data_IF_325115048589
#
_entry.id   IF_325115048589
#
_cell.length_a   1.000
_cell.length_b   1.000
_cell.length_c   1.000
_cell.angle_alpha   90.00
_cell.angle_beta   90.00
_cell.angle_gamma   90.00
#
_symmetry.space_group_name_H-M   'P 1'
#
loop_
_entity.id
_entity.type
_entity.pdbx_description
1 polymer ?
#
# COMPACT_ATOMS: atom_id res chain seq x y z
N UNK A 1 10.26 15.97 -11.60
CA UNK A 1 11.84 16.10 -11.38
C UNK A 1 12.37 16.05 -9.65
N UNK A 2 11.88 16.02 -8.76
CA UNK A 2 11.68 16.04 -7.32
C UNK A 2 11.71 14.44 -6.93
N UNK A 3 10.94 14.00 -7.24
CA UNK A 3 10.78 12.31 -7.02
C UNK A 3 12.12 11.56 -7.77
N UNK A 4 12.75 11.60 -9.16
CA UNK A 4 13.63 11.30 -10.08
C UNK A 4 14.49 11.63 -9.75
N UNK A 5 14.80 12.90 -8.63
CA UNK A 5 16.26 12.92 -7.63
C UNK A 5 16.33 12.44 -6.47
N UNK A 6 14.94 12.23 -5.55
CA UNK A 6 15.05 11.46 -4.86
C UNK A 6 15.19 9.77 -4.61
N UNK A 7 14.64 9.02 -5.97
CA UNK A 7 14.82 7.84 -6.51
C UNK A 7 16.11 7.83 -6.89
N UNK A 8 16.89 8.45 -7.47
CA UNK A 8 18.34 8.39 -7.85
C UNK A 8 19.20 8.18 -6.17
N UNK A 9 18.93 9.09 -5.07
CA UNK A 9 20.04 9.36 -4.35
C UNK A 9 19.91 7.87 -3.46
N UNK A 10 17.92 7.56 -3.47
CA UNK A 10 17.63 6.00 -3.01
C UNK A 10 18.15 5.16 -3.29
N UNK A 11 18.43 4.68 -4.89
CA UNK A 11 19.55 3.59 -5.27
C UNK A 11 20.72 3.68 -5.14
N UNK A 12 21.12 5.17 -4.79
CA UNK A 12 22.76 5.15 -4.74
C UNK A 12 23.29 4.59 -2.99
N UNK A 13 22.09 5.23 -2.28
CA UNK A 13 22.59 4.67 -1.11
C UNK A 13 22.14 3.20 -0.27
N UNK A 14 20.76 2.64 -0.90
CA UNK A 14 20.07 1.92 -0.28
C UNK A 14 20.68 0.43 -0.83
N UNK A 15 20.97 -0.60 -0.23
CA UNK A 15 21.40 -1.89 -1.00
C UNK A 15 19.71 -2.40 -1.11
N UNK A 16 19.85 -2.43 -2.71
CA UNK A 16 18.17 -2.92 -3.45
C UNK A 16 18.90 -4.65 -4.32
N UNK A 17 20.13 -4.65 -3.75
CA UNK A 17 20.43 -6.21 -5.12
C UNK A 17 19.54 -7.49 -4.48
N UNK A 18 19.16 -7.65 -3.73
CA UNK A 18 18.14 -8.32 -3.82
C UNK A 18 16.87 -8.48 -3.97
N UNK A 19 16.04 -7.48 -4.37
CA UNK A 19 15.03 -6.99 -4.92
C UNK A 19 14.90 -7.51 -6.70
N UNK A 20 14.11 -8.08 -7.14
CA UNK A 20 13.88 -8.03 -8.71
C UNK A 20 13.31 -7.09 -9.25
N UNK A 21 13.47 -6.17 -10.25
CA UNK A 21 13.62 -5.49 -10.88
C UNK A 21 12.49 -4.78 -10.88
N UNK A 22 10.99 -5.70 -10.45
CA UNK A 22 9.79 -5.11 -10.07
C UNK A 22 9.46 -4.56 -8.45
N UNK A 23 10.03 -5.72 -7.81
CA UNK A 23 9.81 -5.43 -6.13
C UNK A 23 10.94 -4.12 -5.72
N UNK A 24 11.76 -3.48 -6.55
CA UNK A 24 12.59 -2.39 -6.61
C UNK A 24 12.11 -1.21 -6.57
N UNK A 25 10.89 -1.01 -7.54
CA UNK A 25 10.08 -0.07 -8.13
C UNK A 25 9.42 -0.25 -6.66
N UNK A 26 8.52 -0.87 -6.55
CA UNK A 26 8.01 -0.43 -4.74
C UNK A 26 8.66 -0.53 -4.02
N UNK A 27 9.79 -0.98 -3.38
CA UNK A 27 10.68 -0.96 -2.46
C UNK A 27 11.64 0.43 -2.36
N UNK A 28 11.64 1.09 -3.67
CA UNK A 28 12.15 2.52 -3.75
C UNK A 28 11.09 3.43 -3.32
N UNK A 29 9.56 3.56 -3.40
CA UNK A 29 8.51 3.98 -3.00
C UNK A 29 8.33 4.00 -1.76
N UNK A 30 8.47 2.87 -0.98
CA UNK A 30 8.21 2.38 0.18
C UNK A 30 9.65 3.59 1.38
N UNK A 31 10.64 3.28 1.07
CA UNK A 31 11.87 4.04 1.08
C UNK A 31 11.94 5.69 0.79
N UNK A 32 11.17 6.07 0.23
CA UNK A 32 10.95 7.54 -0.23
C UNK A 32 9.99 7.86 0.74
N UNK A 33 8.60 6.91 0.90
CA UNK A 33 7.66 7.93 1.54
C UNK A 33 7.95 7.47 3.36
N UNK A 34 8.95 6.74 3.72
CA UNK A 34 9.16 7.06 4.73
C UNK A 34 10.28 7.62 5.12
N UNK A 35 11.34 8.10 4.03
CA UNK A 35 12.22 8.89 4.52
C UNK A 35 13.60 8.15 5.09
N UNK A 36 13.08 6.65 4.74
CA UNK A 36 14.18 5.71 5.82
C UNK A 36 14.93 5.08 4.80
N UNK A 37 16.57 5.25 4.17
CA UNK A 37 17.06 4.79 3.43
C UNK A 37 17.04 2.59 4.33
N UNK A 38 17.08 3.38 5.89
CA UNK A 38 17.57 2.07 6.32
C UNK A 38 16.48 0.81 6.66
N UNK A 39 15.58 1.27 5.43
CA UNK A 39 14.15 0.54 5.93
C UNK A 39 14.19 -0.71 4.83
N UNK A 40 15.19 -0.71 3.97
CA UNK A 40 15.95 -1.53 2.72
C UNK A 40 16.01 -3.15 3.07
N UNK A 41 16.85 -3.55 4.45
CA UNK A 41 16.99 -5.03 4.70
C UNK A 41 15.65 -5.02 5.85
N UNK A 42 14.87 -4.64 5.85
CA UNK A 42 13.58 -4.79 6.54
C UNK A 42 12.55 -5.13 5.44
N UNK A 43 12.26 -4.76 3.95
CA UNK A 43 11.56 -5.01 3.30
C UNK A 43 11.21 -6.24 2.84
N UNK A 44 10.19 -6.88 3.02
CA UNK A 44 9.69 -8.00 2.64
C UNK A 44 8.96 -8.93 1.43
N UNK A 45 8.63 -9.07 0.60
CA UNK A 45 7.77 -9.27 -0.41
C UNK A 45 7.56 -11.17 -0.85
N UNK A 46 6.28 -11.84 -0.61
CA UNK A 46 6.44 -12.61 -1.65
C UNK A 46 6.83 -13.05 -2.81
N UNK A 47 7.23 -13.89 -3.13
CA UNK A 47 7.70 -14.35 -4.72
C UNK A 47 6.63 -13.99 -5.53
N UNK A 48 6.73 -13.14 -6.93
CA UNK A 48 5.96 -12.53 -7.79
C UNK A 48 4.58 -11.74 -7.01
N UNK A 49 4.80 -10.89 -5.82
CA UNK A 49 3.56 -10.51 -4.92
C UNK A 49 3.47 -8.99 -6.10
N UNK A 50 4.66 -8.41 -6.61
CA UNK A 50 4.30 -6.94 -7.22
C UNK A 50 3.96 -7.58 -8.64
N UNK A 51 4.17 -8.21 -9.55
CA UNK A 51 3.59 -8.69 -10.49
C UNK A 51 1.98 -9.36 -10.70
N UNK A 52 1.55 -10.07 -9.84
CA UNK A 52 0.07 -10.14 -9.37
C UNK A 52 -0.58 -8.72 -8.51
N UNK A 53 0.04 -7.81 -8.05
CA UNK A 53 -0.62 -6.46 -7.77
C UNK A 53 -0.80 -5.84 -8.66
N UNK A 54 0.33 -5.79 -9.82
CA UNK A 54 -0.13 -5.03 -10.95
C UNK A 54 -0.93 -5.56 -11.94
N UNK A 55 -0.77 -6.88 -12.29
CA UNK A 55 -2.02 -7.44 -12.86
C UNK A 55 -3.49 -7.71 -11.91
N UNK A 56 -3.46 -7.65 -11.09
CA UNK A 56 -4.79 -6.98 -10.54
C UNK A 56 -5.19 -5.76 -10.77
N UNK A 57 -4.85 -4.63 -10.23
CA UNK A 57 -4.74 -3.60 -10.30
C UNK A 57 -5.22 -3.36 -12.06
N UNK A 58 -4.33 -3.75 -13.24
CA UNK A 58 -4.38 -3.81 -14.29
C UNK A 58 -6.22 -4.28 -15.12
N UNK A 59 -6.26 -5.25 -14.27
CA UNK A 59 -7.78 -5.93 -14.24
C UNK A 59 -9.39 -4.90 -13.56
N UNK A 60 -8.69 -4.08 -12.94
CA UNK A 60 -9.79 -3.09 -12.09
C UNK A 60 -9.99 -3.73 -11.21
N UNK A 61 -9.28 -4.37 -10.20
CA UNK A 61 -9.11 -4.77 -8.28
C UNK A 61 -9.48 -3.76 -7.69
N UNK A 62 -10.55 -3.72 -6.94
CA UNK A 62 -10.51 -2.79 -6.03
C UNK A 62 -9.18 -2.71 -5.24
N UNK A 63 -8.94 -1.27 -4.61
CA UNK A 63 -7.66 -1.43 -3.13
C UNK A 63 -8.36 -1.14 -1.68
N UNK A 64 -8.34 -2.09 -1.13
CA UNK A 64 -8.76 -2.12 0.67
C UNK A 64 -7.95 -0.92 1.19
N UNK A 65 -8.32 0.03 1.98
CA UNK A 65 -7.54 0.67 3.39
C UNK A 65 -8.23 0.65 4.59
N UNK A 66 -7.11 0.08 5.13
CA UNK A 66 -7.97 -0.05 6.84
C UNK A 66 -7.61 1.43 7.49
N UNK A 67 -6.95 2.54 6.86
CA UNK A 67 -7.61 3.73 7.45
C UNK A 67 -7.44 5.25 6.06
N UNK A 68 -8.64 5.91 6.68
CA UNK A 68 -8.86 6.87 5.51
C UNK A 68 -7.39 7.85 5.42
N UNK A 69 -6.35 7.78 5.95
CA UNK A 69 -5.66 8.58 5.44
C UNK A 69 -4.47 7.99 4.27
N UNK A 70 -4.53 6.43 4.49
CA UNK A 70 -3.98 5.68 3.26
C UNK A 70 -4.80 5.88 1.90
N UNK A 71 -6.30 5.68 2.60
CA UNK A 71 -7.12 5.77 0.79
C UNK A 71 -7.24 7.23 0.30
N UNK A 72 -6.80 8.31 1.29
CA UNK A 72 -6.42 9.54 0.79
C UNK A 72 -5.40 9.33 0.05
N UNK A 73 -4.50 9.23 0.19
CA UNK A 73 -3.02 9.17 -0.33
C UNK A 73 -3.08 8.65 -1.55
N UNK A 74 -3.58 7.84 -1.80
CA UNK A 74 -3.82 7.29 -3.31
C UNK A 74 -4.22 8.31 -4.07
N UNK A 75 -3.23 8.21 -5.17
CA UNK A 75 -3.74 9.33 -6.56
C UNK A 75 -4.59 8.52 -7.43
N UNK A 76 -6.01 8.71 -7.36
CA UNK A 76 -6.78 8.23 -8.52
C UNK A 76 -6.54 7.99 -9.99
N UNK A 77 -6.00 9.59 -10.32
CA UNK A 77 -5.88 9.85 -11.78
C UNK A 77 -4.54 8.62 -12.06
N UNK A 78 -3.40 8.39 -11.20
CA UNK A 78 -2.75 7.07 -11.78
C UNK A 78 -3.16 5.66 -11.58
N UNK A 79 -4.51 5.55 -11.74
CA UNK A 79 -5.15 4.24 -11.47
C UNK A 79 -5.09 3.58 -13.25
N UNK A 80 -5.23 2.33 -13.22
CA UNK A 80 -5.12 1.98 -14.66
C UNK A 80 -6.39 1.82 -15.26
N UNK A 81 -7.37 1.59 -14.36
CA UNK A 81 -9.22 1.02 -14.52
C UNK A 81 -9.80 1.81 -13.49
N UNK A 82 -9.44 3.09 -13.41
CA UNK A 82 -10.88 3.63 -12.34
C UNK A 82 -11.28 2.65 -11.17
N UNK A 83 -10.22 1.95 -10.38
CA UNK A 83 -10.26 1.46 -9.39
C UNK A 83 -10.50 1.41 -8.27
N UNK A 84 -11.59 0.80 -7.35
CA UNK A 84 -12.60 1.60 -6.19
C UNK A 84 -10.93 1.82 -5.35
N UNK A 85 -11.42 2.83 -4.75
CA UNK A 85 -10.55 2.92 -3.44
C UNK A 85 -11.76 3.23 -2.08
N UNK A 86 -10.96 1.57 -1.38
CA UNK A 86 -12.46 1.47 -0.58
C UNK A 86 -11.80 1.38 1.35
N UNK A 87 -12.32 2.55 2.10
CA UNK A 87 -12.08 2.40 3.60
C UNK A 87 -13.19 2.01 4.12
N UNK A 88 -13.62 1.27 4.72
CA UNK A 88 -14.96 0.86 5.82
C UNK A 88 -14.49 1.24 7.28
N UNK A 89 -13.86 1.88 7.51
CA UNK A 89 -13.62 2.45 9.31
C UNK A 89 -14.45 3.21 9.08
N UNK A 90 -14.99 3.83 8.66
CA UNK A 90 -16.35 5.03 9.14
C UNK A 90 -17.53 4.47 8.65
N UNK A 91 -17.63 2.82 8.31
CA UNK A 91 -19.13 2.36 7.82
C UNK A 91 -20.21 2.72 9.50
N UNK A 92 -21.08 3.14 9.36
CA UNK A 92 -22.30 2.79 10.43
C UNK A 92 -22.38 1.82 11.23
N UNK A 93 -21.69 0.74 10.53
CA UNK A 93 -21.78 -0.45 10.99
C UNK A 93 -20.85 -0.66 11.97
N UNK A 94 -19.69 -0.32 11.80
CA UNK A 94 -18.39 -0.67 12.79
C UNK A 94 -18.73 -0.66 14.25
N UNK A 95 -18.97 0.53 14.54
CA UNK A 95 -19.22 1.08 16.59
C UNK A 95 -19.87 -0.12 17.14
N UNK A 96 -21.15 -0.64 16.33
CA UNK A 96 -21.62 -2.10 16.80
C UNK A 96 -20.99 -3.07 17.04
N UNK A 97 -20.07 -3.50 15.74
CA UNK A 97 -19.33 -4.45 15.44
C UNK A 97 -17.99 -4.58 16.55
N UNK A 98 -17.67 -3.78 16.35
CA UNK A 98 -16.71 -3.56 17.12
C UNK A 98 -17.14 -4.08 18.62
N UNK A 99 -18.14 -3.61 19.55
CA UNK A 99 -18.43 -3.50 20.25
C UNK A 99 -19.05 -5.39 20.66
N UNK A 100 -19.27 -5.95 19.89
CA UNK A 100 -19.98 -7.32 19.42
C UNK A 100 -18.55 -7.89 19.86
N UNK A 101 -17.89 -7.84 19.25
CA UNK A 101 -16.42 -8.28 18.69
C UNK A 101 -15.58 -8.13 20.11
N UNK A 102 -15.74 -7.13 21.28
CA UNK A 102 -15.05 -6.58 22.22
C UNK A 102 -13.54 -6.54 21.31
N UNK A 103 -13.21 -5.78 20.31
CA UNK A 103 -12.29 -5.13 19.86
C UNK A 103 -12.31 -3.80 18.93
N UNK A 104 -11.04 -3.28 18.86
CA UNK A 104 -11.11 -2.05 18.12
C UNK A 104 -11.97 -1.73 16.78
N UNK A 105 -12.61 -0.98 16.65
CA UNK A 105 -13.08 -0.76 15.50
C UNK A 105 -12.40 -0.52 14.10
N UNK A 106 -11.14 -0.24 13.87
CA UNK A 106 -9.86 -1.20 13.16
C UNK A 106 -9.96 -2.45 12.26
N UNK A 107 -10.10 -2.97 13.59
CA UNK A 107 -10.74 -4.35 13.57
C UNK A 107 -11.98 -5.19 13.24
N UNK A 108 -12.97 -4.59 14.06
CA UNK A 108 -14.12 -4.89 12.94
C UNK A 108 -14.57 -4.49 12.07
N UNK A 109 -14.13 -2.99 11.30
CA UNK A 109 -14.05 -2.60 9.97
C UNK A 109 -13.42 -3.55 8.51
N UNK A 110 -12.57 -4.51 8.79
CA UNK A 110 -11.70 -5.31 7.80
C UNK A 110 -12.90 -6.55 7.78
N UNK A 111 -13.93 -7.02 8.83
CA UNK A 111 -14.76 -7.99 8.60
C UNK A 111 -15.72 -7.30 7.52
N UNK A 112 -16.04 -5.89 7.19
CA UNK A 112 -16.53 -5.32 6.05
C UNK A 112 -15.73 -5.81 4.62
N UNK A 113 -14.82 -6.29 4.82
CA UNK A 113 -14.22 -6.44 3.34
C UNK A 113 -14.29 -7.93 2.38
N UNK A 114 -14.95 -9.10 3.33
CA UNK A 114 -15.68 -10.07 3.03
C UNK A 114 -16.92 -10.12 2.22
#
# INVERSE_FOLDING_TARGET
>A
AIYLASFAMIRAEADLTRFTPEEEIVAVRMIHAAGLVELAPHIRFTPGMASAARAALEDGAPILCDARMVSEGITRTRLPKDNQVICTLHDPKVPPLAKEMQNTRSAAALELWR
#
